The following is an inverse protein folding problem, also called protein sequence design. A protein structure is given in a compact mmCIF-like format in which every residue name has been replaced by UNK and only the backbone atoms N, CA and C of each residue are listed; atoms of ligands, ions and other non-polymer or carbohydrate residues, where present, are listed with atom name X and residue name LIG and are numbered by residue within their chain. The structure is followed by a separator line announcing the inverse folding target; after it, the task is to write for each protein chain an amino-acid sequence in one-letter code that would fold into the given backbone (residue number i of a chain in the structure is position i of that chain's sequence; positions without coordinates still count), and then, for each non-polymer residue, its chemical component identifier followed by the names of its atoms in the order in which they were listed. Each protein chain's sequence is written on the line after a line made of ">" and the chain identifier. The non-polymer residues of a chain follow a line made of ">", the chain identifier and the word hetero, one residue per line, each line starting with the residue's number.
data_IF_635009236276
#
_entry.id   IF_635009236276
#
_cell.length_a   1.000
_cell.length_b   1.000
_cell.length_c   1.000
_cell.angle_alpha   90.00
_cell.angle_beta   90.00
_cell.angle_gamma   90.00
#
_symmetry.space_group_name_H-M   'P 1'
#
loop_
_entity.id
_entity.type
_entity.pdbx_description
1 polymer ?
#
# COMPACT_ATOMS: atom_id res chain seq x y z
N UNK A 1 -18.16 -31.21 -4.85
CA UNK A 1 -18.13 -30.30 -5.63
C UNK A 1 -16.82 -29.12 -5.55
N UNK A 2 -16.21 -28.97 -6.40
CA UNK A 2 -14.72 -28.42 -6.26
C UNK A 2 -15.06 -27.26 -6.86
N UNK A 3 -15.21 -26.16 -6.04
CA UNK A 3 -15.32 -24.67 -6.24
C UNK A 3 -14.74 -24.26 -7.16
N UNK A 4 -14.16 -23.89 -7.99
CA UNK A 4 -13.17 -23.22 -8.95
C UNK A 4 -12.91 -21.68 -8.37
N UNK A 5 -12.11 -21.24 -7.29
CA UNK A 5 -11.92 -20.13 -6.76
C UNK A 5 -11.25 -19.33 -8.07
N UNK A 6 -12.31 -18.82 -8.11
CA UNK A 6 -11.91 -17.32 -9.48
C UNK A 6 -11.45 -16.57 -8.73
N UNK A 7 -9.91 -16.31 -9.61
CA UNK A 7 -9.15 -15.49 -9.22
C UNK A 7 -9.21 -14.26 -10.22
N UNK A 8 -9.00 -12.86 -9.22
CA UNK A 8 -9.82 -11.96 -10.00
C UNK A 8 -8.23 -11.62 -11.40
N UNK A 9 -8.96 -11.41 -12.45
CA UNK A 9 -7.91 -10.95 -13.54
C UNK A 9 -7.31 -9.54 -13.07
N UNK A 10 -5.98 -8.87 -13.25
CA UNK A 10 -5.91 -7.52 -12.60
C UNK A 10 -5.52 -7.18 -13.92
N UNK A 11 -5.65 -5.65 -14.08
CA UNK A 11 -4.79 -4.80 -14.95
C UNK A 11 -3.44 -4.79 -14.71
N UNK A 12 -2.33 -4.59 -15.49
CA UNK A 12 -0.74 -4.51 -14.59
C UNK A 12 -1.31 -2.96 -14.11
N UNK A 13 -1.35 -2.02 -14.48
CA UNK A 13 -1.70 -0.61 -14.03
C UNK A 13 -2.66 -0.60 -12.50
N UNK A 14 -3.41 -2.00 -12.11
CA UNK A 14 -3.94 -1.77 -10.63
C UNK A 14 -3.28 -2.71 -10.22
N UNK A 15 -1.79 -2.68 -10.33
CA UNK A 15 -0.46 -3.50 -9.14
C UNK A 15 -0.36 -2.62 -7.91
N UNK A 16 -0.99 -3.03 -6.99
CA UNK A 16 -0.38 -2.12 -5.77
C UNK A 16 1.19 -2.64 -4.87
N UNK A 17 1.54 -2.08 -4.58
CA UNK A 17 2.26 -2.60 -3.84
C UNK A 17 2.22 -3.24 -2.09
N UNK A 18 2.78 -4.41 -1.74
CA UNK A 18 2.47 -5.26 -1.20
C UNK A 18 1.29 -6.01 -1.41
N UNK A 19 0.51 -5.99 -2.50
CA UNK A 19 0.29 -7.13 -3.09
C UNK A 19 0.50 -8.49 -3.73
N UNK A 20 -0.34 -9.78 -3.09
CA UNK A 20 -0.10 -10.73 -3.33
C UNK A 20 -0.15 -10.88 -4.84
N UNK A 21 0.07 -11.96 -5.93
CA UNK A 21 -0.57 -11.51 -6.92
C UNK A 21 0.35 -13.23 -7.59
N UNK A 22 -0.49 -13.60 -8.04
CA UNK A 22 0.28 -15.08 -9.30
C UNK A 22 0.14 -14.72 -10.43
N UNK A 23 1.04 -13.91 -10.77
CA UNK A 23 1.79 -14.36 -12.45
C UNK A 23 2.47 -15.26 -13.50
N UNK A 24 1.42 -15.30 -14.48
CA UNK A 24 2.17 -16.41 -16.00
C UNK A 24 2.83 -15.78 -16.59
N UNK A 25 3.55 -16.15 -17.25
CA UNK A 25 4.47 -15.57 -18.01
C UNK A 25 4.30 -16.12 -19.49
N UNK A 26 4.49 -15.36 -20.64
CA UNK A 26 4.94 -16.21 -22.22
C UNK A 26 5.17 -17.49 -22.45
N UNK A 27 6.36 -17.69 -21.61
CA UNK A 27 6.68 -18.67 -21.37
C UNK A 27 6.10 -20.12 -20.54
N UNK A 28 5.00 -19.72 -19.62
CA UNK A 28 4.10 -20.51 -19.09
C UNK A 28 4.77 -20.75 -17.69
N UNK A 29 5.63 -19.99 -17.36
CA UNK A 29 6.09 -20.06 -15.76
C UNK A 29 5.02 -19.53 -15.10
N UNK A 30 4.44 -19.45 -13.90
CA UNK A 30 3.83 -19.45 -12.98
C UNK A 30 4.55 -18.88 -11.54
N UNK A 31 4.81 -17.35 -11.16
CA UNK A 31 5.72 -16.87 -10.30
C UNK A 31 4.16 -16.49 -9.39
N UNK A 32 4.68 -17.24 -8.06
CA UNK A 32 3.88 -16.37 -7.02
C UNK A 32 4.64 -15.83 -5.91
N UNK A 33 3.77 -14.36 -5.67
CA UNK A 33 4.44 -13.66 -4.64
C UNK A 33 3.77 -12.42 -4.15
N UNK A 34 4.37 -11.51 -3.40
CA UNK A 34 4.18 -10.45 -2.45
C UNK A 34 4.59 -9.02 -3.98
N UNK A 35 3.81 -7.93 -4.47
CA UNK A 35 4.57 -6.56 -5.47
C UNK A 35 5.22 -6.42 -4.38
N UNK A 36 6.42 -5.61 -4.44
CA UNK A 36 7.46 -5.09 -3.73
C UNK A 36 7.46 -3.74 -4.57
N UNK A 37 7.43 -3.97 -6.37
CA UNK A 37 7.91 -2.45 -6.77
C UNK A 37 6.99 -2.89 -8.06
N UNK A 38 6.44 -1.61 -8.73
CA UNK A 38 5.04 -1.40 -9.67
C UNK A 38 5.60 -0.50 -10.53
N UNK A 39 6.14 -0.54 -12.00
CA UNK A 39 6.22 0.46 -12.83
C UNK A 39 5.32 0.42 -14.16
N UNK A 40 5.05 1.33 -15.11
CA UNK A 40 4.52 1.19 -16.28
C UNK A 40 4.99 -0.02 -17.06
N UNK A 41 6.61 -0.59 -16.88
CA UNK A 41 6.93 -1.32 -17.84
C UNK A 41 7.86 -3.03 -16.82
N UNK A 42 7.87 -2.81 -15.60
CA UNK A 42 7.92 -3.86 -14.78
C UNK A 42 7.69 -4.07 -13.56
N UNK A 43 7.61 -5.24 -13.02
CA UNK A 43 6.89 -5.54 -11.89
C UNK A 43 7.93 -6.16 -11.13
N UNK A 44 8.70 -5.85 -9.91
CA UNK A 44 9.19 -6.76 -8.91
C UNK A 44 8.55 -7.60 -8.16
N UNK A 45 8.17 -8.71 -7.71
CA UNK A 45 7.54 -9.60 -7.14
C UNK A 45 8.83 -10.25 -5.85
N UNK A 46 8.84 -10.39 -4.82
CA UNK A 46 8.98 -11.44 -3.55
C UNK A 46 8.46 -12.90 -3.38
N UNK A 47 8.98 -14.04 -3.88
CA UNK A 47 8.48 -15.14 -3.82
C UNK A 47 8.57 -15.54 -2.49
N UNK A 48 7.55 -16.60 -1.57
CA UNK A 48 7.63 -17.10 -0.64
C UNK A 48 9.26 -17.33 0.24
N UNK A 49 10.24 -17.74 -0.43
CA UNK A 49 11.22 -18.07 -0.21
C UNK A 49 12.26 -16.25 -0.02
N UNK A 50 11.46 -15.19 -0.10
CA UNK A 50 12.23 -14.24 -0.21
C UNK A 50 13.14 -13.92 -1.47
N UNK A 51 13.20 -14.56 -2.26
CA UNK A 51 13.83 -14.64 -3.88
C UNK A 51 13.13 -13.43 -4.50
N UNK A 52 13.73 -12.58 -4.90
CA UNK A 52 13.53 -11.57 -5.85
C UNK A 52 13.32 -11.62 -7.06
N UNK A 53 11.87 -11.29 -7.61
CA UNK A 53 12.21 -11.60 -9.57
C UNK A 53 11.59 -10.46 -10.27
N UNK A 54 12.29 -9.63 -10.79
CA UNK A 54 11.59 -8.79 -11.85
C UNK A 54 11.52 -9.22 -13.04
N UNK A 55 10.11 -8.57 -13.95
CA UNK A 55 9.59 -9.51 -14.68
C UNK A 55 9.34 -8.04 -15.67
N UNK A 56 9.61 -8.23 -16.59
CA UNK A 56 9.11 -7.35 -17.89
C UNK A 56 7.58 -7.28 -17.96
N UNK A 57 6.56 -6.45 -18.25
CA UNK A 57 5.09 -6.57 -17.94
C UNK A 57 4.84 -6.79 -19.65
N UNK A 58 5.53 -6.92 -20.86
CA UNK A 58 5.34 -7.11 -21.84
C UNK A 58 5.22 -8.45 -22.10
N UNK A 59 5.94 -9.29 -20.92
CA UNK A 59 6.78 -10.82 -20.76
C UNK A 59 5.56 -11.16 -20.05
N UNK A 60 4.06 -10.74 -19.68
CA UNK A 60 3.65 -10.91 -19.06
C UNK A 60 2.46 -11.47 -19.54
N UNK A 61 1.60 -12.44 -19.42
CA UNK A 61 0.54 -13.05 -20.12
C UNK A 61 -0.74 -12.78 -19.05
N UNK A 62 -0.97 -13.40 -18.09
CA UNK A 62 -1.90 -13.16 -16.73
C UNK A 62 -1.33 -12.59 -15.66
N UNK A 63 -1.93 -11.37 -15.14
CA UNK A 63 -1.90 -11.31 -13.26
C UNK A 63 -2.81 -11.59 -12.41
N UNK A 64 -2.99 -12.70 -11.54
CA UNK A 64 -3.88 -12.83 -11.10
C UNK A 64 -4.18 -12.22 -9.67
N UNK A 65 -4.54 -11.48 -9.18
CA UNK A 65 -5.25 -11.09 -7.85
C UNK A 65 -5.04 -12.23 -6.63
N UNK A 66 -4.95 -11.26 -5.34
CA UNK A 66 -5.47 -12.54 -3.92
C UNK A 66 -6.44 -13.26 -4.19
N UNK A 67 -7.22 -14.43 -3.96
CA UNK A 67 -8.23 -15.03 -3.82
C UNK A 67 -9.39 -14.48 -3.22
N UNK A 68 -10.09 -13.91 -3.64
CA UNK A 68 -12.05 -12.80 -3.10
C UNK A 68 -11.68 -13.96 -2.09
N UNK A 69 -12.20 -13.44 -0.71
CA UNK A 69 -12.34 -13.60 0.74
C UNK A 69 -13.94 -13.86 0.43
N UNK A 70 -14.26 -15.55 0.94
CA UNK A 70 -15.89 -15.40 1.15
C UNK A 70 -16.22 -15.85 2.43
N UNK A 71 -17.36 -15.40 2.92
CA UNK A 71 -17.65 -15.79 3.85
C UNK A 71 -18.65 -17.08 3.62
N UNK A 72 -18.87 -17.63 5.02
CA UNK A 72 -19.41 -18.90 4.99
C UNK A 72 -20.63 -19.38 4.06
N UNK A 73 -21.36 -18.03 4.08
CA UNK A 73 -22.58 -17.67 3.04
C UNK A 73 -22.35 -17.36 1.81
N UNK A 74 -21.04 -17.81 1.37
CA UNK A 74 -20.53 -17.15 -0.46
C UNK A 74 -20.51 -15.63 -0.79
N UNK A 75 -20.51 -14.99 0.55
CA UNK A 75 -20.54 -13.10 -0.11
C UNK A 75 -19.37 -12.75 0.24
N UNK A 76 -19.00 -12.30 -0.68
CA UNK A 76 -17.55 -11.30 -0.92
C UNK A 76 -17.85 -10.42 0.50
N UNK A 77 -16.51 -10.76 0.99
CA UNK A 77 -15.83 -9.73 2.22
C UNK A 77 -14.86 -8.87 1.63
N UNK A 78 -15.42 -7.48 1.53
CA UNK A 78 -15.15 -6.38 0.70
C UNK A 78 -13.27 -5.81 1.37
N UNK A 79 -12.60 -5.30 0.95
CA UNK A 79 -11.17 -4.66 0.91
C UNK A 79 -11.59 -4.03 2.69
N UNK A 80 -12.54 -2.79 2.29
CA UNK A 80 -12.80 -1.71 3.13
C UNK A 80 -12.98 -2.90 4.26
N UNK A 81 -14.07 -3.42 4.72
CA UNK A 81 -14.02 -4.32 5.40
C UNK A 81 -12.88 -4.69 6.26
N UNK A 82 -11.81 -5.87 5.82
CA UNK A 82 -11.23 -6.52 6.09
C UNK A 82 -10.36 -5.46 6.81
N UNK A 83 -10.12 -3.92 5.99
CA UNK A 83 -9.20 -3.25 6.72
C UNK A 83 -9.73 -2.48 7.46
N UNK A 84 -10.82 -2.18 7.95
CA UNK A 84 -11.74 -2.05 9.02
C UNK A 84 -11.17 -3.16 10.50
N UNK A 85 -10.61 -4.20 10.13
CA UNK A 85 -10.54 -4.49 11.40
C UNK A 85 -9.15 -4.90 11.77
N UNK A 86 -8.10 -4.46 10.66
CA UNK A 86 -6.77 -4.52 10.25
C UNK A 86 -5.98 -3.50 11.96
N UNK A 87 -5.34 -4.27 12.76
CA UNK A 87 -4.45 -3.53 13.52
C UNK A 87 -3.04 -3.30 13.21
N UNK A 88 -2.11 -2.97 12.94
CA UNK A 88 -0.54 -2.80 12.98
C UNK A 88 0.35 -3.32 14.54
N UNK A 89 -0.13 -4.38 15.18
CA UNK A 89 0.22 -4.67 15.80
C UNK A 89 1.23 -5.46 15.49
N UNK A 90 1.29 -6.76 14.49
CA UNK A 90 2.25 -7.68 14.50
C UNK A 90 3.15 -7.18 13.46
N UNK A 91 2.68 -6.13 12.81
CA UNK A 91 3.60 -5.39 11.81
C UNK A 91 4.86 -4.68 12.50
N UNK A 92 4.20 -3.85 13.95
CA UNK A 92 5.40 -2.76 14.52
C UNK A 92 6.09 -4.16 15.06
N UNK A 93 5.22 -5.30 16.00
CA UNK A 93 5.78 -6.32 16.67
C UNK A 93 7.39 -6.78 15.86
N UNK A 94 6.78 -7.31 14.82
CA UNK A 94 7.68 -8.40 13.95
C UNK A 94 8.78 -7.26 13.53
N UNK A 95 8.73 -6.16 12.57
CA UNK A 95 9.55 -5.13 12.53
C UNK A 95 10.72 -5.08 13.61
N UNK A 96 10.31 -4.50 15.14
CA UNK A 96 10.93 -4.89 16.11
C UNK A 96 11.99 -6.01 16.26
N UNK A 97 11.04 -6.80 16.50
CA UNK A 97 11.94 -8.27 16.35
C UNK A 97 12.89 -8.85 15.07
N UNK A 98 12.21 -8.68 14.48
CA UNK A 98 13.37 -8.61 13.12
C UNK A 98 14.67 -8.02 13.07
N UNK A 99 14.60 -6.97 13.74
CA UNK A 99 15.34 -5.46 13.48
C UNK A 99 16.75 -6.19 14.87
N UNK A 100 15.67 -6.37 15.54
CA UNK A 100 17.16 -6.80 17.07
C UNK A 100 17.72 -7.57 16.05
N UNK A 101 16.84 -8.83 16.33
CA UNK A 101 17.59 -10.14 15.54
C UNK A 101 19.13 -9.82 14.20
N UNK A 102 18.24 -9.24 13.38
CA UNK A 102 18.92 -8.61 12.18
C UNK A 102 20.40 -8.18 12.24
N UNK A 103 20.04 -6.51 13.00
CA UNK A 103 21.26 -6.11 13.91
C UNK A 103 22.06 -7.11 14.59
N UNK A 104 21.58 -7.86 15.47
CA UNK A 104 22.66 -9.08 15.85
C UNK A 104 23.82 -9.83 14.98
N UNK A 105 22.68 -9.83 13.93
CA UNK A 105 23.44 -10.86 13.05
C UNK A 105 24.53 -10.15 12.74
N UNK A 106 23.74 -8.42 11.96
CA UNK A 106 25.43 -7.52 10.98
C UNK A 106 26.47 -6.83 12.06
N UNK A 107 26.17 -7.28 13.35
CA UNK A 107 26.96 -6.47 14.52
C UNK A 107 28.28 -7.77 14.26
N UNK A 108 27.53 -9.70 14.31
CA UNK A 108 28.58 -10.27 14.63
C UNK A 108 29.09 -10.44 12.91
N UNK A 109 28.12 -9.83 12.42
CA UNK A 109 29.07 -10.12 10.90
C UNK A 109 30.20 -8.96 10.50
N UNK A 110 29.85 -7.98 10.69
CA UNK A 110 30.76 -6.50 10.93
C UNK A 110 31.69 -6.85 11.63
N UNK A 111 31.80 -7.42 12.77
CA UNK A 111 33.02 -8.02 14.01
C UNK A 111 33.87 -8.60 13.27
N UNK A 112 33.27 -9.88 12.00
CA UNK A 112 34.00 -10.95 11.65
C UNK A 112 34.84 -10.14 10.10
N UNK A 113 34.68 -9.11 9.64
CA UNK A 113 34.57 -8.71 8.55
C UNK A 113 35.99 -7.90 9.58
N UNK A 114 35.66 -7.24 10.37
CA UNK A 114 36.89 -6.14 10.90
C UNK A 114 38.36 -6.64 11.56
N UNK A 115 38.12 -8.13 11.87
CA UNK A 115 39.16 -9.03 11.98
C UNK A 115 39.91 -9.05 10.77
N UNK A 116 39.03 -9.62 10.18
CA UNK A 116 39.95 -10.11 8.98
C UNK A 116 40.49 -9.25 7.96
N UNK A 117 40.15 -7.88 7.97
CA UNK A 117 40.92 -6.53 6.87
C UNK A 117 42.42 -6.07 7.99
N UNK A 118 41.91 -6.24 9.19
CA UNK A 118 43.66 -6.07 9.71
C UNK A 118 43.62 -4.61 9.92
N UNK A 119 42.33 -3.75 9.54
CA UNK A 119 42.61 -1.93 9.61
C UNK A 119 42.40 -1.71 10.94
N UNK A 120 42.92 -0.47 11.02
CA UNK A 120 43.11 0.40 12.29
C UNK A 120 41.62 0.62 13.14
N UNK A 121 41.90 1.09 14.28
CA UNK A 121 40.72 0.84 15.65
C UNK A 121 39.50 1.76 14.75
N UNK A 122 39.90 2.45 14.36
CA UNK A 122 38.78 4.01 13.67
C UNK A 122 38.18 2.95 12.16
N UNK A 123 38.77 2.18 11.37
CA UNK A 123 37.82 1.75 10.58
C UNK A 123 36.94 0.32 10.49
N UNK A 124 37.77 -0.37 12.06
CA UNK A 124 36.77 -1.56 12.75
C UNK A 124 35.59 -1.07 13.17
N UNK A 125 35.46 0.39 13.84
CA UNK A 125 34.23 0.71 14.53
C UNK A 125 32.99 1.07 13.42
N UNK A 126 33.13 1.71 12.01
CA UNK A 126 32.68 1.82 10.64
C UNK A 126 32.00 0.38 10.17
N UNK A 127 32.92 -0.24 10.09
CA UNK A 127 31.82 -1.24 9.87
C UNK A 127 31.46 -2.53 10.80
N UNK A 128 31.73 -1.98 11.76
CA UNK A 128 30.67 -2.70 13.04
C UNK A 128 29.51 -2.13 12.62
N UNK A 129 29.54 -0.76 12.79
CA UNK A 129 28.42 0.20 12.65
C UNK A 129 27.24 0.08 11.60
N UNK A 130 28.19 0.30 10.53
CA UNK A 130 27.60 -0.19 8.98
C UNK A 130 26.69 -1.44 8.94
N UNK A 131 27.76 -2.31 9.26
CA UNK A 131 26.97 -3.97 9.52
C UNK A 131 25.55 -4.08 10.37
N UNK A 132 25.87 -3.28 11.46
CA UNK A 132 24.30 -3.09 12.34
C UNK A 132 23.53 -2.60 12.05
N UNK A 133 23.75 -1.02 11.20
CA UNK A 133 22.56 -0.43 10.81
C UNK A 133 21.90 -1.03 9.58
N UNK A 134 22.85 -1.62 8.26
CA UNK A 134 21.96 -2.54 7.49
C UNK A 134 21.31 -3.67 7.59
N UNK A 135 22.11 -4.41 8.74
CA UNK A 135 21.20 -5.76 9.66
C UNK A 135 19.72 -5.05 10.05
N UNK A 136 19.40 -3.93 10.93
CA UNK A 136 18.85 -3.74 11.67
C UNK A 136 17.63 -2.76 10.64
N UNK A 137 17.72 -2.40 9.48
CA UNK A 137 16.85 -1.84 8.70
C UNK A 137 16.42 -2.89 7.73
N UNK A 138 16.64 -4.01 7.11
CA UNK A 138 16.69 -5.13 6.46
C UNK A 138 15.60 -6.33 6.71
N UNK A 139 16.46 -6.39 8.10
CA UNK A 139 15.73 -6.78 8.87
C UNK A 139 14.31 -6.71 9.56
N UNK A 140 14.17 -5.46 9.60
CA UNK A 140 13.25 -4.70 9.97
C UNK A 140 12.07 -5.11 9.19
N UNK A 141 12.20 -4.60 7.75
CA UNK A 141 11.64 -4.39 6.91
C UNK A 141 11.14 -5.65 6.23
N UNK A 142 12.12 -6.56 6.35
CA UNK A 142 11.34 -8.33 6.21
C UNK A 142 10.63 -8.77 6.92
N UNK A 143 10.91 -8.84 8.28
CA UNK A 143 9.90 -9.27 9.62
C UNK A 143 8.56 -8.24 9.64
N UNK A 144 8.97 -6.81 9.16
CA UNK A 144 7.48 -5.94 8.91
C UNK A 144 6.56 -6.49 7.91
N UNK A 145 7.10 -7.10 6.58
CA UNK A 145 5.97 -7.39 5.57
C UNK A 145 5.53 -8.89 6.39
N UNK A 146 6.65 -9.59 7.01
CA UNK A 146 5.66 -10.94 7.31
C UNK A 146 4.67 -10.66 8.18
N UNK A 147 4.69 -9.48 9.41
CA UNK A 147 3.78 -8.86 10.12
C UNK A 147 2.87 -8.52 10.11
N UNK A 148 2.66 -8.21 8.48
CA UNK A 148 1.80 -7.60 8.09
C UNK A 148 0.72 -8.44 7.15
N UNK A 149 1.32 -9.48 6.61
CA UNK A 149 0.49 -10.66 6.41
C UNK A 149 -0.27 -11.27 7.27
N UNK A 150 0.40 -11.41 8.59
CA UNK A 150 -0.48 -11.93 9.69
C UNK A 150 -1.62 -11.42 10.19
N UNK A 151 -1.05 -9.81 10.09
CA UNK A 151 -2.27 -9.20 10.58
C UNK A 151 -3.42 -8.96 9.62
N UNK A 152 -2.89 -8.84 8.11
CA UNK A 152 -4.45 -9.17 6.99
C UNK A 152 -4.94 -10.46 7.54
N UNK A 153 -4.47 -12.20 7.88
CA UNK A 153 -5.05 -12.60 8.31
C UNK A 153 -5.68 -12.79 9.26
N UNK A 154 -5.78 -11.92 10.30
CA UNK A 154 -6.12 -11.90 11.67
C UNK A 154 -7.67 -11.49 11.55
N UNK A 155 -7.30 -9.53 10.50
CA UNK A 155 -8.21 -9.26 10.35
C UNK A 155 -9.16 -10.00 9.42
N UNK A 156 -8.96 -10.60 8.16
CA UNK A 156 -10.04 -11.46 7.61
C UNK A 156 -10.59 -12.56 8.60
N UNK A 157 -10.06 -13.07 9.53
CA UNK A 157 -10.42 -13.97 10.50
C UNK A 157 -11.56 -13.51 11.37
N UNK A 158 -11.14 -11.88 12.04
CA UNK A 158 -12.13 -11.25 12.61
C UNK A 158 -13.17 -10.72 12.11
N UNK A 159 -13.28 -10.57 10.37
CA UNK A 159 -15.08 -10.00 9.49
C UNK A 159 -15.35 -10.99 9.50
N UNK A 160 -14.63 -12.44 9.55
CA UNK A 160 -15.55 -13.54 8.94
C UNK A 160 -16.19 -13.93 10.65
N UNK A 161 -15.76 -13.96 11.60
CA UNK A 161 -15.94 -14.41 12.74
C UNK A 161 -17.26 -13.28 13.17
N UNK A 162 -17.39 -12.03 13.22
CA UNK A 162 -18.03 -10.68 13.18
C UNK A 162 -19.32 -11.14 12.15
N UNK A 163 -19.08 -11.49 11.32
CA UNK A 163 -20.48 -12.13 10.45
C UNK A 163 -21.02 -13.20 10.79
N UNK A 164 -20.53 -14.07 11.48
CA UNK A 164 -21.16 -15.38 11.91
C UNK A 164 -21.36 -15.12 13.16
N UNK A 165 -21.47 -14.39 14.14
CA UNK A 165 -21.55 -14.13 15.48
C UNK A 165 -23.33 -12.85 15.46
N UNK A 166 -23.16 -12.31 14.62
CA UNK A 166 -24.21 -11.43 14.27
C UNK A 166 -24.91 -12.03 13.06
N UNK A 167 -26.32 -12.58 13.22
CA UNK A 167 -26.67 -12.95 12.36
C UNK A 167 -27.21 -12.08 11.22
N UNK A 168 -26.06 -11.88 10.31
CA UNK A 168 -25.88 -10.49 9.47
C UNK A 168 -26.82 -10.49 7.95
N UNK A 169 -27.72 -9.65 8.75
CA UNK A 169 -28.31 -9.28 8.05
C UNK A 169 -27.74 -7.79 6.86
N UNK A 170 -27.81 -7.81 5.56
CA UNK A 170 -27.31 -7.28 4.93
C UNK A 170 -27.89 -5.85 4.97
N UNK A 171 -27.59 -5.35 6.10
CA UNK A 171 -28.36 -3.92 6.84
C UNK A 171 -27.52 -2.85 5.11
N UNK A 172 -28.87 -2.51 4.03
CA UNK A 172 -28.48 -1.84 3.28
C UNK A 172 -28.62 -0.36 3.89
N UNK A 173 -27.54 0.30 3.31
CA UNK A 173 -27.12 1.66 4.33
C UNK A 173 -28.53 2.13 4.51
N UNK A 174 -28.46 2.63 6.13
CA UNK A 174 -29.31 2.84 6.89
C UNK A 174 -30.11 4.46 6.44
N UNK A 175 -31.10 4.77 5.98
CA UNK A 175 -31.27 5.53 5.00
C UNK A 175 -30.73 7.27 5.79
N UNK A 176 -30.43 6.95 6.89
CA UNK A 176 -29.74 8.11 7.63
C UNK A 176 -28.34 8.51 6.61
N UNK A 177 -27.73 7.31 6.96
CA UNK A 177 -26.33 7.53 6.34
C UNK A 177 -26.18 8.25 4.86
N UNK A 178 -27.38 7.80 4.41
CA UNK A 178 -27.79 8.42 2.66
C UNK A 178 -27.88 9.67 2.72
N UNK A 179 -28.88 10.06 4.17
CA UNK A 179 -29.44 11.77 4.14
C UNK A 179 -28.00 12.91 4.51
N UNK A 180 -27.03 11.91 5.67
CA UNK A 180 -25.65 13.00 5.77
C UNK A 180 -25.01 13.06 4.66
N UNK A 181 -24.40 11.90 4.15
CA UNK A 181 -23.62 11.86 3.03
C UNK A 181 -24.52 13.15 1.66
N UNK A 182 -25.69 13.09 1.37
CA UNK A 182 -26.58 14.05 0.68
C UNK A 182 -26.35 15.76 1.61
N UNK A 183 -26.37 15.62 2.34
CA UNK A 183 -26.31 16.75 2.96
C UNK A 183 -24.84 17.57 3.10
N UNK A 184 -23.80 16.46 3.30
CA UNK A 184 -22.58 17.23 3.05
C UNK A 184 -22.40 17.35 1.27
N UNK A 185 -22.78 16.55 0.75
CA UNK A 185 -22.41 16.89 -1.27
C UNK A 185 -23.03 18.34 -0.99
N UNK A 186 -24.13 18.42 -0.61
CA UNK A 186 -24.82 19.86 -0.76
C UNK A 186 -24.29 20.77 -0.05
N UNK A 187 -23.41 20.65 0.76
CA UNK A 187 -22.83 21.35 1.86
C UNK A 187 -21.11 21.88 0.91
N UNK A 188 -20.44 21.39 0.28
CA UNK A 188 -19.40 21.53 -0.49
C UNK A 188 -20.11 22.18 -1.68
N UNK A 189 -21.32 21.92 -2.50
CA UNK A 189 -21.78 22.55 -3.22
C UNK A 189 -22.10 24.09 -3.39
N UNK A 190 -22.34 24.34 -2.45
CA UNK A 190 -22.89 25.72 -1.69
C UNK A 190 -21.52 26.33 -1.33
N UNK A 191 -20.41 25.86 -0.62
CA UNK A 191 -19.17 26.56 -0.62
C UNK A 191 -18.50 26.44 -1.97
N UNK A 192 -18.73 25.32 -2.63
CA UNK A 192 -17.70 26.04 -3.96
C UNK A 192 -18.74 27.04 -5.35
N UNK A 193 -20.11 27.78 -4.88
CA UNK A 193 -20.76 28.14 -5.25
C UNK A 193 -20.32 29.90 -4.74
N UNK A 194 -20.35 29.80 -3.31
CA UNK A 194 -19.62 31.04 -2.82
C UNK A 194 -18.40 31.48 -3.19
N UNK A 195 -17.26 30.40 -3.24
CA UNK A 195 -15.82 30.76 -3.83
C UNK A 195 -15.92 30.95 -5.43
N UNK A 196 -16.82 30.57 -6.31
CA UNK A 196 -16.73 31.48 -7.30
C UNK A 196 -17.07 32.14 -7.60
N UNK A 197 -18.56 32.80 -6.68
CA UNK A 197 -19.07 33.89 -6.84
C UNK A 197 -17.72 35.52 -6.42
N UNK A 198 -17.49 34.68 -5.28
CA UNK A 198 -16.15 35.46 -4.76
C UNK A 198 -15.02 35.73 -5.74
N UNK A 199 -14.65 34.49 -6.63
CA UNK A 199 -13.85 34.83 -7.82
C UNK A 199 -14.17 35.57 -8.71
N UNK A 200 -15.55 35.74 -9.07
CA UNK A 200 -16.11 36.33 -10.66
C UNK A 200 -16.03 38.33 -9.71
N UNK A 201 -16.29 38.34 -8.53
CA UNK A 201 -15.97 39.44 -8.06
C UNK A 201 -14.77 40.29 -8.23
N UNK A 202 -14.32 39.10 -8.00
CA UNK A 202 -12.71 39.83 -7.50
C UNK A 202 -12.00 39.72 -9.07
N UNK A 203 -12.38 39.22 -9.63
CA UNK A 203 -12.10 39.18 -11.26
C UNK A 203 -12.80 40.53 -12.12
N UNK A 204 -13.99 41.11 -11.14
CA UNK A 204 -14.85 41.94 -11.77
C UNK A 204 -13.92 43.56 -11.43
N UNK A 205 -13.62 43.00 -10.30
CA UNK A 205 -12.84 44.29 -9.50
C UNK A 205 -11.19 44.81 -10.19
N UNK A 206 -11.02 43.39 -10.79
CA UNK A 206 -9.63 43.22 -11.42
C UNK A 206 -9.28 44.26 -12.62
N UNK A 207 -10.71 43.70 -13.70
CA UNK A 207 -11.03 44.25 -14.50
C UNK A 207 -11.25 45.43 -14.47
N UNK A 208 -12.03 46.28 -13.33
CA UNK A 208 -12.14 47.89 -13.57
C UNK A 208 -10.75 48.49 -13.10
N UNK A 209 -10.18 47.83 -12.61
CA UNK A 209 -8.81 48.54 -12.35
C UNK A 209 -7.38 48.47 -13.71
N UNK A 210 -8.08 47.57 -14.66
CA UNK A 210 -7.45 47.65 -15.62
C UNK A 210 -7.71 48.71 -16.86
N UNK A 211 -8.14 49.43 -16.87
CA UNK A 211 -8.47 50.57 -17.86
C UNK A 211 -7.62 51.52 -17.07
N UNK A 212 -6.42 51.72 -17.79
CA UNK A 212 -5.44 53.04 -17.62
C UNK A 212 -6.08 54.25 -18.40
N UNK A 213 -6.17 54.89 -17.87
CA UNK A 213 -6.20 56.22 -18.35
C UNK A 213 -4.83 56.91 -19.13
N UNK A 214 -5.03 56.54 -20.63
CA UNK A 214 -3.91 56.67 -21.72
C UNK A 214 -4.63 57.85 -22.29
N UNK A 215 -4.17 58.95 -21.87
CA UNK A 215 -4.52 60.21 -22.57
C UNK A 215 -3.43 60.79 -21.94
N UNK A 216 -2.38 61.17 -22.63
CA UNK A 216 -1.18 62.22 -22.15
C UNK A 216 -0.89 62.77 -23.59
N UNK A 217 -1.40 63.91 -24.08
CA UNK A 217 -0.69 64.68 -24.98
C UNK A 217 -0.94 64.73 -26.47
N UNK A 218 -1.80 65.42 -27.25
CA UNK A 218 -1.44 66.27 -28.39
C UNK A 218 -2.76 67.50 -28.49
N UNK A 219 -2.14 68.69 -28.14
CA UNK A 219 -0.60 69.35 -28.66
C UNK A 219 -0.74 70.77 -27.42
#
# INVERSE_FOLDING_TARGET
>A
MSCSMQQLLLNPDALQVNQSVTIETADGEKISGVVCMSDSNAVLIVDKSGKETALLLSNVVSIKGPHPVLDNNGVLVSKAEIDSFRTDTNLKTYAIVGGIISGGMGFIAGNLMSYAIGSSDYNNNVIIYIGTMTGLTTGGILFATTGARHDREKAIEHALLSRAAYDYKISLPDQKDDILLRNKIQEMVNERQKIEKEIEQLLDELGDVKEPQETHKSE
#
